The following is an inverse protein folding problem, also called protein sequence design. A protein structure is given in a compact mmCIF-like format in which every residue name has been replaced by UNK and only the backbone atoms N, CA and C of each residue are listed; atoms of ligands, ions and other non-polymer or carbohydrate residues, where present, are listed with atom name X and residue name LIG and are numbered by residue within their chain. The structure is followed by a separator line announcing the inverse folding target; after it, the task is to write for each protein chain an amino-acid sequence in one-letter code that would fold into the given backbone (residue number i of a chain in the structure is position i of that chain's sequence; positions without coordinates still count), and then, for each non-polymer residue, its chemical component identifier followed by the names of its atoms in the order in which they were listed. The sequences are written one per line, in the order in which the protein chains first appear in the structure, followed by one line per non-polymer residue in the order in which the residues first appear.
data_IF_710591143290
#
_entry.id   IF_710591143290
#
_cell.length_a   1.000
_cell.length_b   1.000
_cell.length_c   1.000
_cell.angle_alpha   90.00
_cell.angle_beta   90.00
_cell.angle_gamma   90.00
#
_symmetry.space_group_name_H-M   'P 1'
#
loop_
_entity.id
_entity.type
_entity.pdbx_description
1 polymer ?
#
# COMPACT_ATOMS: atom_id res chain seq x y z
N UNK A 1 28.15 1.05 -11.73
CA UNK A 1 26.93 0.68 -11.79
C UNK A 1 26.40 2.05 -12.21
N UNK A 2 25.77 2.97 -11.36
CA UNK A 2 25.38 4.60 -11.71
C UNK A 2 27.06 5.26 -11.93
N UNK A 3 28.15 4.87 -11.68
CA UNK A 3 29.03 5.48 -11.93
C UNK A 3 29.11 6.07 -13.71
N UNK A 4 29.39 4.38 -14.17
CA UNK A 4 29.31 4.57 -15.55
C UNK A 4 28.39 5.64 -16.40
N UNK A 5 27.21 5.16 -16.01
CA UNK A 5 26.09 5.74 -16.76
C UNK A 5 26.13 7.63 -16.40
N UNK A 6 26.81 7.93 -15.17
CA UNK A 6 27.35 8.92 -15.04
C UNK A 6 28.37 9.70 -16.53
N UNK A 7 29.34 9.03 -15.93
CA UNK A 7 30.35 9.05 -17.56
C UNK A 7 29.74 9.11 -18.88
N UNK A 8 28.48 8.69 -19.20
CA UNK A 8 28.30 8.40 -20.86
C UNK A 8 27.36 9.57 -20.45
N UNK A 9 26.71 10.10 -20.00
CA UNK A 9 25.77 11.73 -19.34
C UNK A 9 26.55 12.56 -19.80
N UNK A 10 27.56 12.44 -19.13
CA UNK A 10 28.59 13.73 -19.66
C UNK A 10 29.15 13.60 -21.20
N UNK A 11 29.83 12.60 -21.89
CA UNK A 11 29.68 12.41 -23.17
C UNK A 11 28.77 12.83 -24.27
N UNK A 12 27.31 12.68 -23.55
CA UNK A 12 26.18 13.65 -24.50
C UNK A 12 26.09 15.18 -23.58
N UNK A 13 26.56 15.41 -22.92
CA UNK A 13 26.70 16.81 -22.58
C UNK A 13 25.43 17.16 -21.02
N UNK A 14 25.39 15.91 -20.99
CA UNK A 14 23.98 15.81 -19.72
C UNK A 14 24.27 15.64 -18.66
N UNK A 15 24.47 16.54 -17.39
CA UNK A 15 24.93 16.64 -16.30
C UNK A 15 24.71 15.66 -15.28
N UNK A 16 24.48 14.45 -15.06
CA UNK A 16 24.01 13.69 -14.36
C UNK A 16 24.24 13.28 -12.62
N UNK A 17 23.82 14.29 -11.67
CA UNK A 17 24.18 14.23 -10.13
C UNK A 17 23.81 12.80 -10.26
N UNK A 18 24.45 11.61 -9.61
CA UNK A 18 23.82 10.58 -9.14
C UNK A 18 23.13 10.48 -7.36
N UNK A 19 23.40 11.71 -6.97
CA UNK A 19 22.48 11.78 -5.88
C UNK A 19 21.25 12.12 -5.49
N UNK A 20 21.18 13.40 -6.66
CA UNK A 20 19.99 14.38 -5.97
C UNK A 20 18.98 13.83 -7.75
N UNK A 21 19.62 13.26 -8.86
CA UNK A 21 18.84 12.61 -9.78
C UNK A 21 18.24 11.26 -9.82
N UNK A 22 17.44 10.89 -9.22
CA UNK A 22 16.56 9.29 -9.47
C UNK A 22 16.40 9.41 -10.87
N UNK A 23 16.49 8.49 -11.88
CA UNK A 23 16.14 7.52 -12.43
C UNK A 23 15.24 6.82 -12.09
N UNK A 24 14.02 6.92 -12.96
CA UNK A 24 12.22 6.08 -12.29
C UNK A 24 12.69 4.57 -13.46
N UNK A 25 11.93 3.67 -12.82
CA UNK A 25 12.31 2.63 -13.70
C UNK A 25 10.74 2.71 -15.06
N UNK A 26 11.22 2.10 -16.04
CA UNK A 26 10.27 2.03 -17.45
C UNK A 26 9.04 1.98 -16.96
N UNK A 27 8.71 0.69 -15.83
CA UNK A 27 7.49 0.12 -15.88
C UNK A 27 6.86 1.08 -14.51
N UNK A 28 7.43 2.12 -13.93
CA UNK A 28 6.52 3.16 -13.47
C UNK A 28 6.48 4.72 -14.06
N UNK A 29 7.19 4.58 -15.42
CA UNK A 29 6.76 5.91 -16.13
C UNK A 29 5.68 5.56 -16.96
N UNK A 30 5.49 4.11 -17.68
CA UNK A 30 4.82 3.85 -18.31
C UNK A 30 3.32 3.70 -17.32
N UNK A 31 3.19 3.25 -16.28
CA UNK A 31 2.01 3.59 -15.11
C UNK A 31 1.64 4.72 -15.78
N UNK A 32 2.53 6.41 -15.07
CA UNK A 32 2.33 7.08 -14.63
C UNK A 32 1.74 7.79 -16.00
N UNK A 33 2.26 7.55 -17.75
CA UNK A 33 1.64 7.85 -18.65
C UNK A 33 0.21 6.96 -18.65
N UNK A 34 -0.19 5.79 -18.41
CA UNK A 34 -1.52 5.34 -18.10
C UNK A 34 -2.03 5.74 -17.34
N UNK A 35 -1.97 6.16 -16.16
CA UNK A 35 -2.97 6.69 -14.75
C UNK A 35 -3.39 8.33 -15.56
N UNK A 36 -2.72 9.09 -15.96
CA UNK A 36 -2.91 10.11 -16.85
C UNK A 36 -3.42 10.14 -17.72
N UNK A 37 -3.60 9.14 -18.73
CA UNK A 37 -4.35 8.93 -20.15
C UNK A 37 -5.84 9.10 -19.78
N UNK A 38 -6.11 7.98 -18.60
CA UNK A 38 -7.30 6.97 -17.66
C UNK A 38 -7.49 8.26 -17.22
N UNK A 39 -7.04 9.63 -16.54
CA UNK A 39 -7.88 10.77 -15.92
C UNK A 39 -8.37 11.78 -17.09
N UNK A 40 -7.72 11.78 -18.38
CA UNK A 40 -8.27 12.70 -19.39
C UNK A 40 -9.48 11.91 -19.62
N UNK A 41 -9.38 10.73 -20.13
CA UNK A 41 -10.34 9.91 -20.30
C UNK A 41 -11.68 9.71 -19.77
N UNK A 42 -11.41 9.69 -18.30
CA UNK A 42 -12.97 9.57 -17.17
C UNK A 42 -13.24 11.07 -17.37
N UNK A 43 -12.64 12.07 -17.43
CA UNK A 43 -13.04 13.45 -17.18
C UNK A 43 -13.56 13.58 -19.02
N UNK A 44 -13.55 12.93 -19.85
CA UNK A 44 -14.32 13.42 -21.34
C UNK A 44 -15.26 12.68 -21.19
N UNK A 45 -15.20 11.57 -20.13
CA UNK A 45 -16.51 10.46 -20.14
C UNK A 45 -17.67 11.29 -19.69
N UNK A 46 -17.38 12.35 -18.42
CA UNK A 46 -18.39 13.42 -17.90
C UNK A 46 -18.89 14.43 -18.67
N UNK A 47 -18.70 14.86 -20.13
CA UNK A 47 -18.89 15.62 -21.10
C UNK A 47 -20.58 15.08 -21.76
N UNK A 48 -20.24 13.85 -22.05
CA UNK A 48 -21.88 13.24 -22.39
C UNK A 48 -22.19 12.17 -21.85
N UNK A 49 -23.75 12.17 -21.10
CA UNK A 49 -24.18 11.62 -20.74
C UNK A 49 -24.42 11.57 -19.30
N UNK A 50 -25.05 11.85 -18.41
CA UNK A 50 -25.52 12.61 -16.84
C UNK A 50 -24.97 11.54 -16.18
N UNK A 51 -23.87 11.64 -15.19
CA UNK A 51 -22.93 10.75 -14.49
C UNK A 51 -23.25 11.02 -13.04
N UNK A 52 -24.89 10.77 -12.89
CA UNK A 52 -25.57 10.80 -11.02
C UNK A 52 -25.45 9.53 -10.30
N UNK A 53 -24.79 8.64 -10.89
CA UNK A 53 -24.86 7.19 -10.80
C UNK A 53 -23.30 6.36 -10.27
N UNK A 54 -22.45 7.18 -10.57
CA UNK A 54 -21.05 6.46 -10.35
C UNK A 54 -20.57 6.85 -9.02
N UNK A 55 -20.94 7.01 -8.20
CA UNK A 55 -20.72 6.95 -6.41
C UNK A 55 -21.03 5.07 -6.03
N UNK A 56 -21.60 4.88 -6.89
CA UNK A 56 -21.50 3.23 -6.72
C UNK A 56 -21.04 2.51 -6.95
N UNK A 57 -20.31 2.66 -7.86
CA UNK A 57 -18.63 1.57 -7.98
C UNK A 57 -17.30 1.77 -7.33
N UNK A 58 -17.67 1.39 -5.85
CA UNK A 58 -16.85 1.08 -5.35
C UNK A 58 -16.12 -0.38 -5.93
N UNK A 59 -14.71 -0.13 -5.97
CA UNK A 59 -13.85 -1.06 -6.99
C UNK A 59 -13.95 -2.44 -6.00
N UNK A 60 -14.38 -2.98 -5.05
CA UNK A 60 -14.22 -4.25 -4.38
C UNK A 60 -14.20 -5.37 -5.27
N UNK A 61 -13.09 -5.82 -4.36
CA UNK A 61 -12.18 -6.91 -4.76
C UNK A 61 -12.89 -8.12 -4.34
N UNK A 62 -14.11 -8.52 -4.43
CA UNK A 62 -14.87 -9.60 -4.18
C UNK A 62 -14.56 -11.44 -4.98
N UNK A 63 -13.32 -11.76 -4.17
CA UNK A 63 -13.07 -13.30 -4.33
C UNK A 63 -13.75 -13.82 -3.48
N UNK A 64 -15.87 -14.58 -3.65
CA UNK A 64 -15.45 -16.30 -3.39
C UNK A 64 -15.13 -16.93 -4.33
N UNK A 65 -14.89 -18.16 -4.11
CA UNK A 65 -15.39 -18.92 -3.53
C UNK A 65 -14.10 -20.01 -3.15
N UNK A 66 -14.12 -21.12 -1.98
CA UNK A 66 -14.88 -21.71 -0.83
C UNK A 66 -14.43 -22.13 0.15
N UNK A 67 -14.76 -22.52 1.52
CA UNK A 67 -15.22 -23.91 2.25
C UNK A 67 -15.10 -24.23 3.54
N UNK A 68 -15.92 -24.87 4.04
CA UNK A 68 -16.07 -25.41 5.65
C UNK A 68 -15.61 -24.81 6.49
N UNK A 69 -15.90 -24.58 8.07
CA UNK A 69 -16.99 -25.91 8.30
C UNK A 69 -17.89 -25.11 9.32
N UNK A 70 -18.87 -25.70 10.47
CA UNK A 70 -19.93 -25.36 10.89
C UNK A 70 -19.04 -25.84 11.99
N UNK A 71 -19.96 -25.31 13.20
CA UNK A 71 -20.18 -25.37 14.35
C UNK A 71 -20.87 -24.20 15.61
N UNK A 72 -22.56 -24.97 15.61
CA UNK A 72 -23.36 -24.10 16.60
C UNK A 72 -22.61 -24.16 17.84
N UNK A 73 -23.09 -23.17 18.70
CA UNK A 73 -23.54 -23.54 20.25
C UNK A 73 -24.39 -22.12 20.98
N UNK A 74 -25.38 -22.12 21.41
CA UNK A 74 -25.90 -20.94 22.30
C UNK A 74 -25.04 -20.86 23.66
N UNK A 75 -25.62 -20.04 24.47
CA UNK A 75 -26.13 -18.76 24.93
C UNK A 75 -25.73 -17.38 25.14
N UNK A 76 -26.48 -16.62 25.58
CA UNK A 76 -27.75 -15.78 26.72
C UNK A 76 -27.10 -14.71 26.70
N UNK A 77 -29.06 -14.17 27.14
CA UNK A 77 -29.13 -13.10 26.95
C UNK A 77 -28.42 -11.41 27.58
N UNK A 78 -28.94 -10.20 27.31
CA UNK A 78 -28.99 -9.18 28.24
C UNK A 78 -29.53 -8.00 27.15
N UNK A 79 -30.43 -7.59 27.62
CA UNK A 79 -31.61 -6.13 26.19
C UNK A 79 -30.54 -5.31 27.38
N UNK A 80 -30.72 -4.26 26.34
CA UNK A 80 -30.67 -2.55 26.90
C UNK A 80 -30.41 -2.00 26.00
N UNK A 81 -31.46 -0.80 25.99
CA UNK A 81 -32.09 -0.53 24.29
C UNK A 81 -31.46 1.10 24.20
N UNK A 82 -31.24 0.92 23.05
CA UNK A 82 -31.57 2.28 22.07
C UNK A 82 -30.71 3.48 22.71
N UNK A 83 -29.34 3.30 21.62
CA UNK A 83 -29.71 4.15 20.27
C UNK A 83 -27.96 4.46 19.78
N UNK A 84 -28.21 4.28 18.26
CA UNK A 84 -26.72 4.62 17.42
C UNK A 84 -25.64 4.30 17.72
N UNK A 85 -25.99 2.50 17.06
CA UNK A 85 -24.64 2.34 16.59
C UNK A 85 -24.08 2.73 15.33
N UNK A 86 -23.13 4.22 15.20
CA UNK A 86 -22.30 4.31 14.12
C UNK A 86 -21.19 3.12 13.86
N UNK A 87 -21.68 2.51 12.75
CA UNK A 87 -20.63 1.34 11.96
C UNK A 87 -19.46 2.21 11.51
N UNK A 88 -18.77 2.46 12.70
CA UNK A 88 -17.29 2.95 12.23
C UNK A 88 -17.15 1.28 11.73
N UNK A 89 -16.56 1.39 10.25
CA UNK A 89 -15.77 0.33 9.63
C UNK A 89 -14.87 -0.22 10.16
N UNK A 90 -14.71 -0.94 10.88
CA UNK A 90 -13.52 -1.51 11.69
C UNK A 90 -12.57 -2.20 10.61
N UNK A 91 -11.22 -1.30 10.73
CA UNK A 91 -10.43 -1.15 9.30
C UNK A 91 -9.86 -2.19 9.57
N UNK A 92 -9.87 -2.84 8.16
CA UNK A 92 -9.23 -4.14 7.76
C UNK A 92 -8.05 -4.27 8.44
N UNK A 93 -7.69 -5.75 9.28
CA UNK A 93 -6.00 -6.00 9.24
C UNK A 93 -4.86 -5.22 8.38
N UNK A 94 -5.21 -5.70 7.12
CA UNK A 94 -4.29 -5.66 6.36
C UNK A 94 -4.70 -3.50 5.99
N UNK A 95 -5.51 -3.23 6.35
CA UNK A 95 -5.39 -1.48 6.20
C UNK A 95 -4.62 -0.99 7.41
N UNK A 96 -4.52 -1.51 8.66
CA UNK A 96 -4.42 -0.96 9.47
C UNK A 96 -2.79 -1.44 9.66
N UNK A 97 -2.26 -2.73 9.05
CA UNK A 97 -0.35 -3.11 8.64
C UNK A 97 -0.70 -1.69 7.71
N UNK A 98 -0.80 -1.66 6.54
CA UNK A 98 -0.41 -0.97 5.36
C UNK A 98 0.15 0.55 6.18
N UNK A 99 -1.26 1.02 6.90
CA UNK A 99 -1.22 2.40 7.58
C UNK A 99 0.02 2.56 8.58
N UNK A 100 0.31 1.86 9.56
CA UNK A 100 0.99 1.41 10.47
C UNK A 100 2.90 1.52 9.70
N UNK A 101 2.96 0.83 8.78
CA UNK A 101 4.23 0.48 7.52
C UNK A 101 4.10 1.75 6.62
N UNK A 102 3.26 2.61 6.36
CA UNK A 102 3.44 3.67 5.69
C UNK A 102 3.61 4.73 7.00
N UNK A 103 3.14 4.93 8.16
CA UNK A 103 3.69 6.10 9.21
C UNK A 103 5.58 5.84 9.37
N UNK A 104 5.94 4.26 9.62
CA UNK A 104 7.46 4.03 10.15
C UNK A 104 8.24 4.51 8.75
N UNK A 105 7.26 4.27 7.79
CA UNK A 105 8.25 4.92 6.05
C UNK A 105 8.49 6.35 6.28
N UNK A 106 7.52 7.25 6.63
CA UNK A 106 7.11 8.61 6.35
C UNK A 106 7.95 9.25 6.82
N UNK A 107 8.00 8.71 8.34
CA UNK A 107 8.99 9.37 9.79
C UNK A 107 10.46 9.62 9.76
N UNK A 108 11.42 10.19 9.76
CA UNK A 108 12.77 9.52 9.71
C UNK A 108 13.02 9.09 11.19
N UNK A 109 12.53 9.55 11.91
CA UNK A 109 12.22 9.30 13.46
C UNK A 109 11.73 7.90 13.73
N UNK A 110 10.22 7.78 12.97
CA UNK A 110 10.74 6.41 13.50
C UNK A 110 10.63 5.52 12.78
N UNK A 111 11.97 5.72 11.64
CA UNK A 111 12.61 4.90 11.18
C UNK A 111 13.88 4.47 11.93
N UNK A 112 14.17 5.52 12.84
CA UNK A 112 15.31 5.50 13.79
C UNK A 112 14.89 4.37 15.02
N UNK A 113 13.92 4.92 15.38
CA UNK A 113 13.12 4.08 16.97
C UNK A 113 12.69 2.76 16.24
N UNK A 114 12.24 2.60 15.12
CA UNK A 114 12.13 1.15 14.71
C UNK A 114 14.03 0.64 14.85
N UNK A 115 14.50 0.76 13.92
CA UNK A 115 15.67 0.62 13.84
C UNK A 115 16.53 0.11 15.40
N UNK A 116 16.36 1.02 16.37
CA UNK A 116 16.85 0.81 17.88
C UNK A 116 15.77 -0.43 18.31
N UNK A 117 14.96 -0.47 17.90
CA UNK A 117 14.17 -1.70 18.36
C UNK A 117 13.98 -3.08 17.86
N UNK A 118 14.78 -2.71 16.64
CA UNK A 118 14.70 -4.14 16.01
C UNK A 118 16.27 -4.97 16.93
N UNK A 119 17.07 -3.76 17.15
CA UNK A 119 18.60 -3.93 17.50
C UNK A 119 18.59 -4.28 18.71
N UNK A 120 17.39 -3.67 19.75
CA UNK A 120 17.24 -4.24 21.58
C UNK A 120 16.29 -5.80 21.13
N UNK A 121 15.62 -6.02 20.32
CA UNK A 121 15.46 -7.35 20.58
C UNK A 121 16.50 -8.63 19.25
N UNK A 122 17.73 -7.88 18.87
CA UNK A 122 18.51 -8.75 18.65
C UNK A 122 18.11 -9.60 16.94
N UNK A 123 17.19 -8.54 16.60
CA UNK A 123 17.04 -9.28 15.00
C UNK A 123 17.35 -8.27 14.24
N UNK A 124 17.89 -8.82 13.07
CA UNK A 124 18.29 -8.10 11.92
C UNK A 124 17.56 -7.12 11.21
N UNK A 125 17.98 -6.03 11.48
CA UNK A 125 16.87 -5.32 10.93
C UNK A 125 16.59 -4.90 9.08
N UNK A 126 15.30 -5.95 9.10
CA UNK A 126 14.50 -5.89 8.04
C UNK A 126 13.26 -4.37 7.49
N UNK A 127 14.12 -3.40 7.10
CA UNK A 127 13.13 -2.33 6.85
C UNK A 127 11.67 -2.74 6.29
N UNK A 128 10.61 -2.24 6.86
CA UNK A 128 9.16 -2.79 6.81
C UNK A 128 8.98 -2.76 4.97
N UNK A 129 8.48 -3.73 4.34
CA UNK A 129 8.25 -3.83 3.29
C UNK A 129 7.08 -2.83 3.16
N UNK A 130 6.99 -1.44 1.79
CA UNK A 130 5.96 -0.75 1.15
C UNK A 130 5.25 -1.55 0.27
N UNK A 131 3.86 -1.95 0.79
CA UNK A 131 2.89 -2.38 -0.11
C UNK A 131 2.31 -1.09 -1.53
N UNK A 132 2.72 -1.25 -2.56
CA UNK A 132 2.76 -0.50 -3.69
C UNK A 132 1.89 -1.34 -4.83
N UNK A 133 0.63 -0.46 -5.35
CA UNK A 133 -0.31 -0.82 -6.50
C UNK A 133 0.45 -1.27 -7.70
N UNK A 134 1.24 -0.60 -7.70
CA UNK A 134 2.30 -1.25 -9.04
C UNK A 134 3.18 -1.78 -9.13
N UNK A 135 3.06 -2.86 -8.02
CA UNK A 135 3.90 -4.20 -7.79
C UNK A 135 3.50 -5.21 -7.46
N UNK A 136 2.46 -5.95 -8.06
CA UNK A 136 1.61 -7.41 -7.71
C UNK A 136 1.94 -8.13 -6.38
N UNK A 137 3.27 -8.27 -6.30
CA UNK A 137 3.56 -8.97 -5.16
C UNK A 137 3.44 -7.81 -4.13
N UNK A 138 3.61 -7.11 -3.99
CA UNK A 138 3.64 -5.86 -2.57
C UNK A 138 3.17 -6.18 -1.67
N UNK A 139 2.04 -6.52 -1.35
CA UNK A 139 0.71 -7.17 -0.48
C UNK A 139 1.44 -8.40 0.29
N UNK A 140 1.88 -9.57 -0.82
CA UNK A 140 2.59 -10.38 -0.34
C UNK A 140 3.70 -10.46 0.79
N UNK A 141 4.72 -9.47 0.26
CA UNK A 141 6.01 -8.81 0.83
C UNK A 141 5.99 -8.76 1.81
N UNK A 142 4.53 -7.56 2.14
CA UNK A 142 4.40 -6.48 3.16
C UNK A 142 3.60 -7.30 4.14
N UNK A 143 2.95 -9.15 3.68
CA UNK A 143 2.41 -9.65 5.10
C UNK A 143 3.42 -10.43 5.42
N UNK A 144 4.01 -11.10 4.35
CA UNK A 144 5.29 -12.13 5.30
C UNK A 144 6.18 -11.34 5.76
N UNK A 145 6.74 -10.02 5.84
CA UNK A 145 7.33 -9.52 6.99
C UNK A 145 6.74 -9.19 7.86
N UNK A 146 5.28 -8.99 8.25
CA UNK A 146 5.02 -8.44 9.28
C UNK A 146 4.93 -10.20 9.98
N UNK A 147 4.82 -11.13 9.71
CA UNK A 147 4.76 -12.44 10.09
C UNK A 147 6.33 -12.62 10.70
N UNK A 148 7.04 -12.58 10.16
CA UNK A 148 8.76 -12.70 9.90
C UNK A 148 9.21 -11.81 11.59
N UNK A 149 8.58 -10.83 11.91
CA UNK A 149 8.48 -9.67 12.45
C UNK A 149 7.75 -9.95 13.86
N UNK A 150 6.61 -11.08 13.54
CA UNK A 150 5.40 -11.30 14.79
C UNK A 150 6.42 -12.48 15.88
N UNK A 151 7.44 -13.22 15.14
CA UNK A 151 7.70 -14.70 15.87
C UNK A 151 8.84 -13.95 16.33
N UNK A 152 9.01 -13.02 16.62
CA UNK A 152 11.25 -12.29 17.57
C UNK A 152 10.60 -11.31 18.78
#
# INVERSE_FOLDING_TARGET
MFKEFASECENIGAHFDTRNQRVRCLAHVVNLACQDALAVLKTIRVTDVDISRLSDFVFDSQSDETDSDTTTSESSEEETSRSDIGIEPKQSLYSRIRTAIQMVRKSAVLRESFKEACLLKRVKHKMLTLDAPHRWNSTFYMLQRVSEMREV
#
